data_IF_786274741137
#
_entry.id   IF_786274741137
#
_cell.length_a   1.000
_cell.length_b   1.000
_cell.length_c   1.000
_cell.angle_alpha   90.00
_cell.angle_beta   90.00
_cell.angle_gamma   90.00
#
_symmetry.space_group_name_H-M   'P 1'
#
loop_
_entity.id
_entity.type
_entity.pdbx_description
1 polymer ?
#
# COMPACT_ATOMS: atom_id res chain seq x y z
N UNK A 1 4.77 18.82 9.45
CA UNK A 1 5.18 17.49 7.92
C UNK A 1 4.59 16.57 8.77
N UNK A 2 3.38 15.61 8.58
CA UNK A 2 2.94 14.91 9.00
C UNK A 2 2.58 13.80 8.25
N UNK A 3 3.07 13.03 7.02
CA UNK A 3 2.87 12.03 5.97
C UNK A 3 3.65 11.49 5.34
N UNK A 4 4.98 11.03 6.84
CA UNK A 4 5.67 9.87 6.30
C UNK A 4 6.63 9.97 5.38
N UNK A 5 7.12 10.99 4.51
CA UNK A 5 7.54 10.67 2.99
C UNK A 5 6.67 11.08 1.99
N UNK A 6 5.31 11.02 2.42
CA UNK A 6 4.01 11.17 1.22
C UNK A 6 4.53 12.51 0.76
N UNK A 7 4.00 12.96 -0.67
CA UNK A 7 4.74 14.21 -1.01
C UNK A 7 3.16 14.62 -1.22
N UNK A 8 2.75 16.12 -0.52
CA UNK A 8 1.55 16.69 -0.63
C UNK A 8 1.27 17.26 -1.62
N UNK A 9 -0.18 17.00 -1.41
CA UNK A 9 -1.03 17.71 -3.16
C UNK A 9 -0.88 16.58 -4.39
N UNK A 10 -0.15 15.53 -4.03
CA UNK A 10 -0.29 14.39 -5.23
C UNK A 10 -2.06 13.65 -5.18
N UNK A 11 -2.27 13.80 -6.54
CA UNK A 11 -3.80 13.11 -7.43
C UNK A 11 -3.46 11.64 -7.52
N UNK A 12 -3.97 10.51 -6.88
CA UNK A 12 -3.25 9.44 -7.39
C UNK A 12 -5.04 8.53 -7.94
N UNK A 13 -5.08 8.63 -9.18
CA UNK A 13 -6.16 7.70 -9.49
C UNK A 13 -7.36 8.25 -9.86
N UNK A 14 -8.00 7.87 -10.57
CA UNK A 14 -9.67 8.47 -11.09
C UNK A 14 -10.43 7.65 -10.36
N UNK A 15 -11.95 7.86 -10.35
CA UNK A 15 -13.08 7.36 -10.04
C UNK A 15 -14.02 7.40 -11.50
N UNK A 16 -14.96 6.93 -11.55
CA UNK A 16 -16.20 7.12 -12.57
C UNK A 16 -16.79 7.48 -12.22
N UNK A 17 -17.92 8.60 -13.53
CA UNK A 17 -18.82 9.71 -12.95
C UNK A 17 -19.53 9.63 -11.86
N UNK A 18 -19.57 8.56 -11.43
CA UNK A 18 -20.32 8.48 -9.84
C UNK A 18 -19.62 8.34 -8.35
N UNK A 19 -18.08 8.34 -8.53
CA UNK A 19 -17.59 7.93 -7.48
C UNK A 19 -17.57 6.27 -6.97
N UNK A 20 -18.47 5.10 -8.19
CA UNK A 20 -18.53 4.10 -7.70
C UNK A 20 -17.40 3.17 -7.32
N UNK A 21 -16.82 3.01 -8.89
CA UNK A 21 -15.45 2.33 -9.29
C UNK A 21 -14.09 3.73 -9.35
N UNK A 22 -13.32 2.76 -9.32
CA UNK A 22 -11.40 3.55 -9.45
C UNK A 22 -11.71 3.05 -11.22
N UNK A 23 -11.40 3.71 -12.27
CA UNK A 23 -11.45 3.92 -13.63
C UNK A 23 -9.97 4.13 -13.53
N UNK A 24 -9.23 4.49 -12.99
CA UNK A 24 -7.73 4.71 -12.94
C UNK A 24 -6.63 4.08 -11.65
N UNK A 25 -5.52 3.58 -12.02
CA UNK A 25 -5.40 2.70 -10.75
C UNK A 25 -6.03 2.71 -9.01
N UNK A 26 -6.47 1.43 -9.75
CA UNK A 26 -7.38 1.00 -8.87
C UNK A 26 -6.16 0.82 -7.26
N UNK A 27 -6.43 0.43 -6.42
CA UNK A 27 -5.87 0.67 -4.85
C UNK A 27 -6.55 -0.50 -4.56
N UNK A 28 -5.84 -1.64 -4.12
CA UNK A 28 -6.74 -2.47 -3.10
C UNK A 28 -6.37 -2.26 -1.10
N UNK A 29 -6.63 -2.44 -0.64
CA UNK A 29 -6.52 -2.65 0.71
C UNK A 29 -5.05 -3.11 1.08
N UNK A 30 -4.22 -3.79 0.17
CA UNK A 30 -3.09 -4.89 0.35
C UNK A 30 -2.21 -3.92 -0.05
N UNK A 31 -2.14 -3.38 -1.35
CA UNK A 31 -1.72 -1.89 -1.46
C UNK A 31 -1.42 -1.32 -0.51
N UNK A 32 -2.19 -0.85 -0.34
CA UNK A 32 -2.54 0.69 1.41
C UNK A 32 -1.45 -0.30 2.38
N UNK A 33 -1.83 -1.25 2.92
CA UNK A 33 -1.20 -1.85 4.08
C UNK A 33 0.38 -2.48 3.85
N UNK A 34 0.75 -2.41 2.14
CA UNK A 34 2.22 -2.19 1.75
C UNK A 34 2.67 -1.16 1.84
N UNK A 35 2.08 -0.26 1.31
CA UNK A 35 2.22 1.12 1.34
C UNK A 35 2.92 1.71 2.78
N UNK A 36 2.12 1.51 3.79
CA UNK A 36 2.30 2.14 5.27
C UNK A 36 3.45 1.25 5.75
N UNK A 37 4.12 -0.52 5.65
CA UNK A 37 5.35 -0.83 6.04
C UNK A 37 6.34 -0.14 5.24
N UNK A 38 6.35 -0.10 4.01
CA UNK A 38 7.16 0.34 3.41
C UNK A 38 7.86 2.05 3.55
N UNK A 39 6.58 2.56 4.27
CA UNK A 39 6.45 4.07 4.84
C UNK A 39 7.38 4.33 6.21
N UNK A 40 7.58 3.17 6.84
CA UNK A 40 7.91 2.71 7.83
C UNK A 40 9.36 1.97 8.08
N UNK A 41 9.76 1.68 6.59
CA UNK A 41 11.33 0.95 6.48
C UNK A 41 11.26 0.04 6.55
N UNK A 42 10.03 -0.67 6.66
CA UNK A 42 10.18 -2.05 6.54
C UNK A 42 9.70 -3.28 5.19
N UNK A 43 9.93 -3.88 5.38
CA UNK A 43 10.44 -4.79 4.20
C UNK A 43 8.55 -5.29 3.63
N UNK A 44 8.09 -5.05 2.87
CA UNK A 44 6.26 -5.18 2.50
C UNK A 44 6.52 -6.55 2.18
N UNK A 45 7.45 -7.41 1.74
CA UNK A 45 7.83 -8.59 1.22
C UNK A 45 7.99 -9.20 2.75
N UNK A 46 8.30 -9.05 3.90
CA UNK A 46 8.76 -9.97 4.92
C UNK A 46 7.68 -11.12 5.04
N UNK A 47 8.56 -12.44 5.51
CA UNK A 47 7.78 -13.32 5.65
C UNK A 47 7.82 -13.68 7.16
N UNK A 48 6.68 -13.52 7.74
CA UNK A 48 6.16 -13.61 9.42
C UNK A 48 6.26 -15.66 9.82
N UNK A 49 6.61 -15.68 10.96
CA UNK A 49 6.60 -17.47 11.49
C UNK A 49 4.75 -17.15 11.83
N UNK A 50 4.22 -18.03 11.50
CA UNK A 50 2.93 -18.14 11.69
C UNK A 50 2.64 -18.95 12.89
N UNK A 51 1.46 -19.24 13.62
CA UNK A 51 1.50 -19.93 15.10
C UNK A 51 2.13 -21.67 15.31
N UNK A 52 2.42 -22.18 13.79
CA UNK A 52 3.10 -23.58 13.47
C UNK A 52 4.45 -22.93 13.13
N UNK A 53 5.09 -21.72 13.19
CA UNK A 53 6.29 -21.68 13.05
C UNK A 53 6.44 -21.86 10.89
N UNK A 54 5.15 -21.66 10.30
CA UNK A 54 5.13 -21.73 8.74
C UNK A 54 5.30 -20.17 8.29
N UNK A 55 6.11 -19.81 7.48
CA UNK A 55 7.11 -18.68 7.13
C UNK A 55 5.47 -17.95 6.29
N UNK A 56 4.16 -17.15 6.54
CA UNK A 56 3.31 -16.46 6.14
C UNK A 56 3.75 -14.77 5.33
N UNK A 57 3.18 -14.52 4.15
CA UNK A 57 3.57 -12.73 4.15
C UNK A 57 3.30 -11.39 4.98
N UNK A 58 3.25 -11.32 5.85
CA UNK A 58 3.20 -9.77 6.33
C UNK A 58 1.93 -9.15 5.74
N UNK A 59 1.77 -9.37 4.32
CA UNK A 59 0.69 -9.10 3.62
C UNK A 59 0.29 -9.77 2.65
N UNK A 60 -0.47 -10.45 2.39
CA UNK A 60 -0.68 -11.31 1.14
C UNK A 60 -0.63 -11.10 -0.27
N UNK A 61 -0.89 -10.33 -0.57
CA UNK A 61 -0.46 -9.66 -2.18
C UNK A 61 -0.51 -8.59 -2.06
N UNK A 62 -0.59 -7.74 -3.45
CA UNK A 62 -0.92 -6.15 -3.68
C UNK A 62 0.73 -5.91 -3.75
N UNK A 63 1.06 -4.52 -3.61
CA UNK A 63 2.49 -3.77 -3.93
C UNK A 63 2.41 -2.35 -3.23
N UNK A 64 3.40 -2.04 -2.49
CA UNK A 64 3.47 -0.38 -1.93
C UNK A 64 3.48 0.29 -3.21
N UNK A 65 2.93 1.41 -3.04
CA UNK A 65 2.27 2.40 -4.15
C UNK A 65 3.40 3.71 -3.76
N UNK A 66 4.51 3.12 -4.41
CA UNK A 66 6.14 3.65 -4.06
C UNK A 66 5.88 5.64 -4.61
N UNK A 67 5.06 5.53 -5.79
CA UNK A 67 4.83 6.99 -6.76
C UNK A 67 4.00 7.74 -5.59
N UNK A 68 3.93 7.47 -4.37
CA UNK A 68 3.02 8.36 -3.56
C UNK A 68 4.51 9.27 -2.55
N UNK A 69 5.74 8.87 -2.55
CA UNK A 69 6.93 8.98 -1.74
C UNK A 69 7.91 10.27 -2.95
N UNK A 70 8.30 10.73 -2.16
CA UNK A 70 9.47 11.90 -2.55
C UNK A 70 9.74 13.10 -2.39
#
# INVERSE_FOLDING_TARGET
IAGAGVRGGIVYGQTDRQAAYPTEKPVSPEDLAKTVYWALGIDPDLMLPDREGRPVPIVESGRPLTELFG
#
